data_IF_424721451099
#
_entry.id   IF_424721451099
#
_cell.length_a   1.000
_cell.length_b   1.000
_cell.length_c   1.000
_cell.angle_alpha   90.00
_cell.angle_beta   90.00
_cell.angle_gamma   90.00
#
_symmetry.space_group_name_H-M   'P 1'
#
loop_
_entity.id
_entity.type
_entity.pdbx_description
1 polymer ?
#
# COMPACT_ATOMS: atom_id res chain seq x y z
N UNK A 1 -1.36 27.59 7.03
CA UNK A 1 -3.07 26.72 6.39
C UNK A 1 -2.20 26.01 5.16
N UNK A 2 -1.19 24.86 5.53
CA UNK A 2 -1.13 23.85 4.11
C UNK A 2 -1.92 22.90 3.62
N UNK A 3 -2.99 22.85 4.25
CA UNK A 3 -4.35 22.03 3.37
C UNK A 3 -5.19 22.51 2.35
N UNK A 4 -4.39 24.14 2.18
CA UNK A 4 -5.04 25.24 0.98
C UNK A 4 -3.83 24.71 -0.04
N UNK A 5 -2.52 24.17 -0.34
CA UNK A 5 -1.66 23.88 -0.81
C UNK A 5 -1.45 23.03 -1.72
N UNK A 6 -2.72 21.74 -1.17
CA UNK A 6 -2.13 20.28 -2.20
C UNK A 6 -1.74 19.44 -0.90
N UNK A 7 -0.28 20.16 -0.38
CA UNK A 7 0.17 19.39 0.42
C UNK A 7 -0.39 18.34 1.43
N UNK A 8 -0.55 17.06 1.19
CA UNK A 8 -0.91 15.96 2.40
C UNK A 8 0.25 15.22 3.19
N UNK A 9 1.22 15.58 3.35
CA UNK A 9 2.63 15.31 4.22
C UNK A 9 1.81 15.14 5.67
N UNK A 10 0.98 16.15 6.26
CA UNK A 10 0.39 15.93 7.50
C UNK A 10 -0.60 15.28 7.86
N UNK A 11 -1.55 14.99 7.07
CA UNK A 11 -2.84 13.70 7.21
C UNK A 11 -2.64 12.67 8.04
N UNK A 12 -2.94 12.66 8.78
CA UNK A 12 -3.33 11.34 9.62
C UNK A 12 -3.81 10.15 8.91
N UNK A 13 -2.88 9.34 9.37
CA UNK A 13 -3.35 8.15 8.43
C UNK A 13 -3.84 7.13 9.27
N UNK A 14 -4.44 5.90 8.35
CA UNK A 14 -5.60 4.66 8.74
C UNK A 14 -4.85 3.97 8.61
N UNK A 15 -4.75 3.20 9.36
CA UNK A 15 -4.61 1.30 9.12
C UNK A 15 -6.19 0.46 9.08
N UNK A 16 -6.10 -0.04 7.98
CA UNK A 16 -7.58 -1.17 7.48
C UNK A 16 -7.21 -2.86 7.86
N UNK A 17 -7.30 -3.05 8.85
CA UNK A 17 -7.20 -4.71 9.00
C UNK A 17 -8.59 -5.72 8.37
N UNK A 18 -8.43 -7.06 7.46
CA UNK A 18 -9.71 -7.73 7.30
C UNK A 18 -9.41 -8.89 7.24
N UNK A 19 -10.34 -9.18 8.02
CA UNK A 19 -10.42 -10.99 8.86
C UNK A 19 -11.63 -11.74 7.42
N UNK A 20 -10.98 -13.16 7.30
CA UNK A 20 -11.96 -13.76 6.48
C UNK A 20 -12.18 -15.03 6.75
N UNK A 21 -12.73 -15.50 5.85
CA UNK A 21 -13.39 -17.25 6.46
C UNK A 21 -11.77 -18.21 6.95
N UNK A 22 -11.09 -17.65 6.82
CA UNK A 22 -9.66 -18.59 7.26
C UNK A 22 -9.09 -17.94 8.48
N UNK A 23 -9.48 -16.96 8.79
CA UNK A 23 -8.82 -15.85 10.11
C UNK A 23 -9.17 -17.20 11.42
N UNK A 24 -7.79 -16.88 12.10
CA UNK A 24 -8.10 -17.71 13.22
C UNK A 24 -7.48 -16.24 14.33
N UNK A 25 -7.39 -16.89 15.84
CA UNK A 25 -7.13 -15.80 16.89
C UNK A 25 -5.54 -15.63 16.63
N UNK A 26 -4.97 -16.39 16.04
CA UNK A 26 -3.62 -15.83 15.85
C UNK A 26 -3.24 -15.11 15.06
N UNK A 27 -4.32 -14.84 14.43
CA UNK A 27 -4.04 -13.57 13.37
C UNK A 27 -4.22 -12.42 14.14
N UNK A 28 -5.38 -12.30 14.95
CA UNK A 28 -5.61 -11.07 15.67
C UNK A 28 -4.57 -10.50 16.76
N UNK A 29 -3.81 -11.23 17.53
CA UNK A 29 -2.76 -11.71 18.01
C UNK A 29 -1.67 -11.35 16.95
N UNK A 30 -1.35 -11.51 16.14
CA UNK A 30 -0.11 -10.98 14.98
C UNK A 30 -0.41 -9.68 14.71
N UNK A 31 -1.48 -9.12 14.24
CA UNK A 31 -2.23 -7.61 14.56
C UNK A 31 -1.41 -7.26 15.27
N UNK A 32 -1.86 -7.35 16.55
CA UNK A 32 -1.70 -6.52 17.53
C UNK A 32 -0.54 -6.93 18.38
N UNK A 33 0.27 -7.44 17.97
CA UNK A 33 1.77 -7.30 18.32
C UNK A 33 2.51 -6.18 17.10
N UNK A 34 2.08 -6.36 16.10
CA UNK A 34 3.17 -5.93 14.99
C UNK A 34 2.67 -4.32 14.90
N UNK A 35 1.59 -3.90 15.32
CA UNK A 35 0.77 -2.69 16.19
C UNK A 35 1.40 -1.98 17.05
N UNK A 36 1.37 -2.91 18.40
CA UNK A 36 2.62 -2.19 19.43
C UNK A 36 3.85 -1.75 19.17
N UNK A 37 4.61 -3.10 17.92
CA UNK A 37 5.80 -2.88 17.62
C UNK A 37 5.94 -1.34 16.95
N UNK A 38 5.18 -1.09 15.96
CA UNK A 38 5.21 0.04 14.94
C UNK A 38 4.77 1.45 16.30
N UNK A 39 4.30 1.09 17.40
CA UNK A 39 3.67 2.17 18.03
C UNK A 39 4.93 2.54 18.77
N UNK A 40 5.80 1.91 19.11
CA UNK A 40 6.85 2.15 19.82
C UNK A 40 8.32 2.47 18.85
N UNK A 41 8.13 2.35 17.85
CA UNK A 41 9.08 2.56 16.65
C UNK A 41 10.07 1.23 16.89
N UNK A 42 9.54 0.16 17.06
CA UNK A 42 10.76 -1.01 16.75
C UNK A 42 10.69 -2.01 15.72
N UNK A 43 9.90 -1.12 14.50
CA UNK A 43 9.49 -1.19 13.24
C UNK A 43 9.59 -0.24 12.52
N UNK A 44 10.52 -0.23 11.91
CA UNK A 44 10.36 0.94 10.91
C UNK A 44 10.99 0.57 9.71
N UNK A 45 10.70 0.78 8.46
CA UNK A 45 10.77 0.64 6.91
C UNK A 45 11.43 1.63 6.22
N UNK A 46 12.13 1.84 5.37
CA UNK A 46 12.03 3.21 4.27
C UNK A 46 11.18 3.43 3.20
N UNK A 47 10.61 4.61 3.47
CA UNK A 47 9.72 4.67 2.59
C UNK A 47 9.57 6.02 2.15
N UNK A 48 8.79 6.72 1.27
CA UNK A 48 8.90 7.71 0.44
C UNK A 48 7.23 8.31 0.18
N UNK A 49 7.20 9.57 1.00
CA UNK A 49 5.85 10.24 1.22
C UNK A 49 5.57 10.59 -0.50
N UNK A 50 4.99 10.18 -1.59
CA UNK A 50 4.33 11.26 -2.47
C UNK A 50 3.43 12.41 -2.18
N UNK A 51 3.78 13.54 -2.41
CA UNK A 51 3.07 14.55 -1.57
C UNK A 51 1.99 15.09 -2.37
N UNK A 52 1.28 14.77 -3.69
CA UNK A 52 0.48 14.66 -3.90
C UNK A 52 -0.76 13.97 -3.60
N UNK A 53 -0.27 12.48 -3.35
CA UNK A 53 -1.39 12.15 -3.42
C UNK A 53 -1.61 11.74 -1.48
N UNK A 54 -0.55 11.87 -0.98
CA UNK A 54 -0.35 11.53 0.34
C UNK A 54 0.41 10.20 0.49
N UNK A 55 0.69 8.92 -0.56
CA UNK A 55 0.58 8.02 -0.43
C UNK A 55 2.37 7.63 -0.08
N UNK A 56 2.20 6.28 1.13
CA UNK A 56 3.87 6.09 1.20
C UNK A 56 4.18 5.00 0.00
N UNK A 57 5.25 4.85 -0.47
CA UNK A 57 5.94 3.99 -1.54
C UNK A 57 7.10 3.91 -0.70
N UNK A 58 7.55 2.09 -0.35
CA UNK A 58 8.56 1.31 -0.05
C UNK A 58 9.98 1.84 -0.73
N UNK A 59 10.74 2.50 -0.46
CA UNK A 59 12.22 3.45 -1.21
C UNK A 59 12.96 2.45 -2.51
N UNK A 60 12.70 0.98 -1.71
CA UNK A 60 13.51 -0.13 -3.03
C UNK A 60 13.41 -1.07 -2.98
N UNK A 61 11.88 -0.71 -3.15
CA UNK A 61 11.11 -2.20 -3.31
C UNK A 61 10.42 -2.14 -4.46
N UNK A 62 10.85 -2.89 -5.60
CA UNK A 62 9.91 -3.37 -6.91
C UNK A 62 9.18 -4.48 -7.13
N UNK A 63 7.85 -3.79 -7.06
CA UNK A 63 6.84 -5.10 -7.63
C UNK A 63 7.11 -5.57 -8.87
N UNK A 64 7.39 -7.27 -9.11
CA UNK A 64 6.95 -7.75 -10.00
C UNK A 64 6.23 -8.07 -10.68
N UNK A 65 5.17 -7.21 -11.08
CA UNK A 65 4.02 -7.94 -11.56
C UNK A 65 3.79 -8.44 -12.53
N UNK A 66 4.89 -8.10 -13.82
CA UNK A 66 4.96 -9.11 -15.16
C UNK A 66 5.04 -10.58 -14.39
N UNK A 67 5.70 -11.10 -13.58
CA UNK A 67 6.14 -12.30 -13.48
C UNK A 67 4.80 -12.84 -12.70
N UNK A 68 3.14 -12.20 -12.50
CA UNK A 68 2.60 -12.95 -12.16
C UNK A 68 1.26 -12.57 -12.96
N UNK A 69 1.58 -11.80 -13.43
CA UNK A 69 -0.34 -11.15 -14.55
C UNK A 69 0.33 -10.97 -16.09
N UNK A 70 -0.47 -12.17 -16.69
CA UNK A 70 -0.22 -12.72 -18.43
C UNK A 70 -1.28 -11.12 -19.01
N UNK A 71 -0.53 -9.99 -19.69
CA UNK A 71 -1.14 -8.70 -20.41
C UNK A 71 -1.59 -10.00 -21.59
N UNK A 72 -3.11 -9.81 -21.17
CA UNK A 72 -3.70 -9.87 -22.16
C UNK A 72 -3.99 -8.82 -23.01
N UNK A 73 -3.04 -8.83 -24.70
CA UNK A 73 -3.21 -7.47 -25.58
C UNK A 73 -4.79 -7.76 -26.17
N UNK A 74 -5.49 -6.85 -25.49
CA UNK A 74 -6.86 -7.03 -25.82
C UNK A 74 -6.77 -6.31 -27.29
N UNK A 75 -7.48 -6.99 -28.38
CA UNK A 75 -7.53 -6.79 -29.63
C UNK A 75 -7.24 -5.54 -30.26
N UNK A 76 -6.29 -4.72 -30.85
CA UNK A 76 -6.59 -3.68 -31.86
C UNK A 76 -7.42 -4.24 -33.47
N UNK A 77 -8.81 -3.75 -33.37
CA UNK A 77 -9.57 -4.35 -34.67
C UNK A 77 -8.19 -4.03 -36.04
N UNK A 78 -7.97 -5.13 -36.48
CA UNK A 78 -7.69 -5.29 -37.88
C UNK A 78 -8.55 -4.42 -38.80
N UNK A 79 -7.54 -3.46 -38.86
CA UNK A 79 -7.67 -2.06 -40.08
C UNK A 79 -8.41 -3.42 -41.47
N UNK A 80 -9.74 -2.72 -41.55
CA UNK A 80 -10.35 -2.78 -43.16
C UNK A 80 -9.25 -3.00 -44.21
N UNK A 81 -8.91 -3.71 -45.28
CA UNK A 81 -8.86 -3.18 -46.68
C UNK A 81 -10.16 -3.36 -47.55
#
# INVERSE_FOLDING_TARGET
NQMLAGDKSEMPGMVRASFGCYSDISDVDRLVEMLQRIARGDYQGDYMLDVPTGEYHPRHFHEPLEEYFLLEQIGRPAGGH
#
